data_IF_681585575642
#
_entry.id   IF_681585575642
#
_cell.length_a   1.000
_cell.length_b   1.000
_cell.length_c   1.000
_cell.angle_alpha   90.00
_cell.angle_beta   90.00
_cell.angle_gamma   90.00
#
_symmetry.space_group_name_H-M   'P 1'
#
loop_
_entity.id
_entity.type
_entity.pdbx_description
1 polymer ?
#
# COMPACT_ATOMS: atom_id res chain seq x y z
N UNK A 1 29.98 1.93 -60.04
CA UNK A 1 29.50 3.13 -60.74
C UNK A 1 28.61 2.62 -61.63
N UNK A 2 27.17 2.73 -61.75
CA UNK A 2 26.02 2.30 -62.14
C UNK A 2 25.62 2.49 -64.11
N UNK A 3 25.48 1.86 -64.45
CA UNK A 3 25.46 2.41 -65.69
C UNK A 3 24.02 3.27 -66.05
N UNK A 4 23.90 4.69 -66.50
CA UNK A 4 22.59 4.88 -66.61
C UNK A 4 21.34 4.20 -66.99
N UNK A 5 21.69 3.09 -67.73
CA UNK A 5 20.83 1.66 -68.33
C UNK A 5 20.21 1.23 -67.59
N UNK A 6 20.78 1.07 -66.18
CA UNK A 6 20.48 -0.10 -65.16
C UNK A 6 19.56 0.75 -63.77
N UNK A 7 20.02 2.31 -63.84
CA UNK A 7 18.80 3.44 -63.47
C UNK A 7 17.30 2.82 -63.80
N UNK A 8 17.45 3.04 -64.96
CA UNK A 8 15.67 3.36 -65.17
C UNK A 8 15.22 2.18 -65.23
N UNK A 9 16.34 0.75 -65.76
CA UNK A 9 15.48 -0.87 -64.84
C UNK A 9 15.03 -0.35 -63.60
N UNK A 10 16.31 -0.15 -62.74
CA UNK A 10 15.44 0.12 -61.30
C UNK A 10 14.34 0.88 -61.05
N UNK A 11 14.43 1.93 -61.66
CA UNK A 11 13.39 2.58 -61.53
C UNK A 11 12.26 1.96 -62.07
N UNK A 12 12.00 1.12 -62.91
CA UNK A 12 11.22 0.85 -63.86
C UNK A 12 10.45 -0.24 -63.12
N UNK A 13 11.60 -1.14 -62.27
CA UNK A 13 10.92 -2.27 -61.80
C UNK A 13 10.24 -1.32 -59.97
N UNK A 14 10.90 -0.39 -59.53
CA UNK A 14 10.25 0.02 -58.21
C UNK A 14 9.08 0.46 -58.47
N UNK A 15 8.67 1.21 -60.11
CA UNK A 15 6.83 1.90 -60.05
C UNK A 15 6.12 0.23 -60.72
N UNK A 16 6.58 -0.31 -61.21
CA UNK A 16 5.73 -2.10 -61.14
C UNK A 16 5.52 -2.39 -59.63
N UNK A 17 5.88 -2.12 -58.59
CA UNK A 17 5.56 -2.32 -57.50
C UNK A 17 6.42 -3.70 -56.76
N UNK A 18 7.53 -3.77 -56.90
CA UNK A 18 8.64 -4.58 -56.51
C UNK A 18 8.82 -4.00 -55.38
N UNK A 19 8.95 -5.27 -54.52
CA UNK A 19 9.56 -4.45 -52.70
C UNK A 19 11.03 -4.26 -52.63
N UNK A 20 11.10 -3.64 -51.87
CA UNK A 20 12.45 -2.48 -51.97
C UNK A 20 13.79 -2.99 -51.41
N UNK A 21 13.56 -4.19 -50.62
CA UNK A 21 14.14 -4.82 -49.72
C UNK A 21 14.82 -5.78 -50.40
N UNK A 22 13.96 -6.68 -50.76
CA UNK A 22 14.25 -7.56 -51.83
C UNK A 22 14.94 -7.16 -52.88
N UNK A 23 15.01 -6.05 -53.52
CA UNK A 23 15.91 -5.48 -54.82
C UNK A 23 16.84 -4.76 -54.34
N UNK A 24 16.87 -4.93 -52.79
CA UNK A 24 18.30 -4.42 -52.77
C UNK A 24 19.44 -5.36 -52.30
N UNK A 25 18.69 -6.60 -51.93
CA UNK A 25 19.45 -7.88 -51.86
C UNK A 25 19.75 -8.49 -52.93
N UNK A 26 18.80 -8.38 -53.87
CA UNK A 26 19.10 -9.43 -55.20
C UNK A 26 20.05 -8.77 -56.28
N UNK A 27 20.06 -7.11 -56.00
CA UNK A 27 20.95 -6.68 -57.05
C UNK A 27 22.54 -6.23 -56.85
N UNK A 28 22.71 -6.18 -55.31
CA UNK A 28 23.91 -5.77 -53.99
C UNK A 28 23.51 -4.14 -54.32
N UNK A 29 22.45 -3.87 -54.35
CA UNK A 29 22.67 -2.19 -54.07
C UNK A 29 22.26 -1.48 -52.81
N UNK A 30 22.43 -0.75 -51.96
CA UNK A 30 22.22 -0.58 -50.84
C UNK A 30 21.33 0.18 -50.77
N UNK A 31 20.03 -0.15 -50.10
CA UNK A 31 18.83 0.30 -49.47
C UNK A 31 18.34 1.82 -49.52
N UNK A 32 19.50 2.49 -49.22
CA UNK A 32 19.41 3.97 -49.22
C UNK A 32 19.50 4.98 -50.55
N UNK A 33 19.89 3.78 -51.30
CA UNK A 33 20.14 4.33 -52.92
C UNK A 33 19.26 4.04 -53.58
N UNK A 34 18.02 2.67 -53.65
CA UNK A 34 16.71 2.43 -54.00
C UNK A 34 15.87 3.81 -53.51
N UNK A 35 16.03 3.61 -52.29
CA UNK A 35 15.07 4.62 -51.83
C UNK A 35 15.33 6.19 -52.19
N UNK A 36 16.66 6.48 -52.94
CA UNK A 36 17.04 7.95 -53.47
C UNK A 36 15.97 7.82 -55.00
N UNK A 37 16.23 6.23 -55.84
CA UNK A 37 15.48 6.46 -57.01
C UNK A 37 13.77 6.28 -57.18
N UNK A 38 13.22 5.48 -55.80
CA UNK A 38 11.73 6.13 -55.57
C UNK A 38 11.67 7.34 -55.09
N UNK A 39 12.34 8.68 -54.45
CA UNK A 39 12.38 9.45 -54.34
C UNK A 39 12.08 10.59 -55.60
N UNK A 40 13.03 10.10 -56.35
CA UNK A 40 13.04 10.78 -57.83
C UNK A 40 11.47 10.55 -58.68
N UNK A 41 11.26 9.15 -58.76
CA UNK A 41 9.99 9.21 -59.70
C UNK A 41 8.79 9.71 -58.81
N UNK A 42 9.08 9.80 -57.57
CA UNK A 42 7.99 10.55 -56.77
C UNK A 42 8.23 11.88 -56.62
N UNK A 43 8.82 12.08 -57.13
CA UNK A 43 9.50 14.15 -57.82
C UNK A 43 8.89 14.46 -59.04
N UNK A 44 9.70 13.37 -59.88
CA UNK A 44 9.04 13.99 -61.54
C UNK A 44 7.58 13.49 -61.55
N UNK A 45 6.62 12.74 -60.62
CA UNK A 45 4.76 12.57 -60.72
C UNK A 45 4.22 13.70 -59.85
N UNK A 46 4.91 14.73 -59.89
CA UNK A 46 4.81 15.74 -58.57
C UNK A 46 5.05 16.87 -59.24
N UNK A 47 4.31 17.54 -60.20
CA UNK A 47 4.19 19.18 -59.90
C UNK A 47 2.98 19.44 -58.73
N UNK A 48 3.17 19.58 -57.14
CA UNK A 48 2.57 19.79 -56.53
C UNK A 48 3.39 19.98 -55.26
N UNK A 49 4.15 21.18 -55.04
CA UNK A 49 4.67 21.86 -53.66
C UNK A 49 3.19 21.67 -52.23
N UNK A 50 3.66 20.28 -51.42
CA UNK A 50 3.54 19.91 -50.59
C UNK A 50 3.70 18.71 -49.98
N UNK A 51 4.52 18.15 -49.59
CA UNK A 51 4.66 16.58 -48.72
C UNK A 51 6.38 16.69 -47.87
N UNK A 52 6.74 17.85 -47.19
CA UNK A 52 7.77 17.96 -46.43
C UNK A 52 7.30 18.90 -44.95
N UNK A 53 6.60 19.32 -45.50
CA UNK A 53 6.39 20.39 -44.32
C UNK A 53 5.09 19.19 -43.11
N UNK A 54 4.38 18.34 -44.08
CA UNK A 54 3.44 17.57 -43.39
C UNK A 54 4.52 16.44 -42.02
N UNK A 55 5.65 15.91 -42.46
CA UNK A 55 6.69 14.60 -42.00
C UNK A 55 6.84 15.45 -40.98
N UNK A 56 7.64 16.68 -40.64
CA UNK A 56 8.11 17.40 -39.51
C UNK A 56 6.45 18.22 -38.26
N UNK A 57 5.38 18.36 -39.17
CA UNK A 57 4.79 18.87 -38.57
C UNK A 57 4.40 17.69 -37.66
N UNK A 58 3.88 16.36 -38.51
CA UNK A 58 3.47 15.43 -37.59
C UNK A 58 4.29 14.93 -36.44
N UNK A 59 5.70 14.64 -36.87
CA UNK A 59 6.56 14.64 -35.82
C UNK A 59 6.57 15.36 -34.91
N UNK A 60 6.80 17.19 -35.01
CA UNK A 60 6.52 17.58 -33.96
C UNK A 60 4.86 17.47 -33.22
N UNK A 61 4.01 17.02 -33.60
CA UNK A 61 2.97 16.75 -32.81
C UNK A 61 2.76 15.50 -31.90
N UNK A 62 3.44 14.51 -32.86
CA UNK A 62 3.59 13.38 -31.40
C UNK A 62 4.85 13.68 -30.38
N UNK A 63 5.97 14.28 -31.15
CA UNK A 63 7.01 14.74 -29.83
C UNK A 63 6.26 15.65 -28.40
N UNK A 64 5.15 16.42 -29.16
CA UNK A 64 4.30 17.72 -28.09
C UNK A 64 2.90 17.10 -27.45
N UNK A 65 2.70 15.55 -28.21
CA UNK A 65 1.45 14.89 -27.64
C UNK A 65 2.19 13.89 -26.58
N UNK A 66 3.50 13.11 -26.65
CA UNK A 66 4.37 12.60 -25.59
C UNK A 66 4.81 13.34 -24.70
N UNK A 67 5.40 14.34 -25.01
CA UNK A 67 5.67 16.00 -23.40
C UNK A 67 4.61 15.55 -22.89
N UNK A 68 3.38 16.22 -23.33
CA UNK A 68 1.68 16.74 -22.55
C UNK A 68 1.80 15.64 -21.93
N UNK A 69 1.75 14.41 -22.35
CA UNK A 69 1.45 12.98 -21.18
C UNK A 69 2.32 12.56 -20.16
N UNK A 70 4.20 12.94 -20.34
CA UNK A 70 5.07 12.94 -19.57
C UNK A 70 4.75 13.82 -18.25
N UNK A 71 4.19 14.83 -18.75
CA UNK A 71 3.90 16.29 -17.87
C UNK A 71 2.86 15.97 -16.77
N UNK A 72 1.92 15.77 -17.68
CA UNK A 72 0.61 15.07 -16.72
C UNK A 72 0.62 13.82 -15.90
N UNK A 73 1.72 12.50 -16.41
CA UNK A 73 1.95 11.74 -15.30
C UNK A 73 2.71 12.35 -14.40
N UNK A 74 4.19 13.37 -14.40
CA UNK A 74 4.57 13.61 -13.52
C UNK A 74 3.70 14.24 -12.15
N UNK A 75 2.74 15.46 -12.96
CA UNK A 75 1.60 16.23 -12.04
C UNK A 75 1.14 15.21 -11.38
N UNK A 76 0.43 14.12 -11.99
CA UNK A 76 -0.36 13.25 -11.16
C UNK A 76 0.78 12.50 -10.08
N UNK A 77 1.88 12.10 -10.31
CA UNK A 77 2.94 11.55 -9.82
C UNK A 77 3.17 12.40 -8.57
N UNK A 78 3.58 13.67 -8.41
CA UNK A 78 3.22 14.58 -7.30
C UNK A 78 2.20 14.61 -6.69
N UNK A 79 0.81 14.83 -7.17
CA UNK A 79 -0.01 15.07 -6.48
C UNK A 79 -0.35 13.85 -5.37
N UNK A 80 -0.26 12.18 -6.33
CA UNK A 80 -0.23 10.94 -5.05
C UNK A 80 0.57 11.22 -4.10
N UNK A 81 2.32 11.62 -4.84
CA UNK A 81 3.20 11.42 -3.42
C UNK A 81 3.01 12.80 -2.39
N UNK A 82 2.54 13.42 -2.41
CA UNK A 82 2.47 14.47 -1.29
C UNK A 82 1.21 14.17 -0.66
N UNK A 83 0.18 13.51 -1.52
CA UNK A 83 -1.23 13.65 -0.32
C UNK A 83 -0.92 13.30 0.77
N UNK A 84 -0.83 13.79 1.65
CA UNK A 84 -1.47 13.79 3.14
C UNK A 84 -2.94 12.85 3.22
N UNK A 85 -3.13 11.93 3.59
CA UNK A 85 -4.55 11.62 3.85
C UNK A 85 -5.12 12.27 5.33
N UNK A 86 -5.62 13.92 4.78
CA UNK A 86 -6.50 14.34 6.02
C UNK A 86 -7.82 13.72 5.47
N UNK A 87 -8.44 12.52 5.85
CA UNK A 87 -9.25 12.12 6.08
C UNK A 87 -10.07 13.59 6.34
N UNK A 88 -11.24 14.00 5.55
CA UNK A 88 -11.96 15.00 5.70
C UNK A 88 -12.87 14.10 6.76
N UNK A 89 -13.03 13.83 8.08
CA UNK A 89 -14.29 13.66 8.60
C UNK A 89 -14.59 15.59 9.11
N UNK A 90 -16.23 14.85 8.62
CA UNK A 90 -16.89 16.22 8.96
C UNK A 90 -16.39 16.52 10.16
N UNK A 91 -15.63 17.19 10.85
CA UNK A 91 -15.44 17.74 12.06
C UNK A 91 -16.99 18.68 12.55
N UNK A 92 -17.49 17.59 13.74
CA UNK A 92 -18.56 18.17 14.30
C UNK A 92 -18.62 19.20 15.02
N UNK A 93 -19.89 20.25 15.03
CA UNK A 93 -19.80 21.65 15.11
C UNK A 93 -18.98 21.58 16.69
N UNK A 94 -17.82 22.47 16.84
CA UNK A 94 -17.86 22.72 17.63
C UNK A 94 -18.90 23.55 18.79
N UNK A 95 -19.13 22.95 20.14
CA UNK A 95 -19.44 23.61 21.24
C UNK A 95 -19.26 24.99 21.98
N UNK A 96 -19.92 25.41 21.68
CA UNK A 96 -20.22 27.06 22.27
C UNK A 96 -19.54 26.61 24.29
N UNK A 97 -18.74 27.44 24.63
CA UNK A 97 -18.80 27.17 26.48
C UNK A 97 -20.36 27.26 26.84
N UNK A 98 -21.11 27.69 26.47
CA UNK A 98 -22.27 27.75 26.50
C UNK A 98 -22.93 26.19 27.05
N UNK A 99 -23.03 26.11 25.65
CA UNK A 99 -23.40 24.54 25.67
C UNK A 99 -22.74 23.46 26.61
N UNK A 100 -21.72 23.31 26.43
CA UNK A 100 -20.56 22.72 27.86
C UNK A 100 -21.02 22.94 29.01
N UNK A 101 -21.22 24.18 29.41
CA UNK A 101 -21.78 24.68 30.97
C UNK A 101 -23.07 23.79 30.85
N UNK A 102 -23.69 24.20 29.96
CA UNK A 102 -25.25 23.63 30.03
C UNK A 102 -25.07 22.13 30.28
N UNK A 103 -24.67 21.04 29.20
CA UNK A 103 -24.44 19.59 29.20
C UNK A 103 -23.76 19.54 30.50
N UNK A 104 -23.02 19.53 31.12
CA UNK A 104 -22.16 19.26 32.09
C UNK A 104 -23.37 19.62 33.51
N UNK A 105 -23.82 20.59 33.56
CA UNK A 105 -25.25 20.81 34.75
C UNK A 105 -26.42 20.05 34.74
N UNK A 106 -26.54 20.18 33.49
CA UNK A 106 -27.62 18.61 33.36
C UNK A 106 -27.20 16.84 33.98
N UNK A 107 -26.02 17.23 33.61
CA UNK A 107 -24.97 15.49 33.56
C UNK A 107 -24.88 15.60 35.36
N UNK A 108 -24.88 16.52 35.89
CA UNK A 108 -24.50 16.58 37.79
C UNK A 108 -25.80 16.26 38.10
N UNK A 109 -27.13 17.46 37.75
CA UNK A 109 -28.26 17.18 38.13
C UNK A 109 -29.00 16.15 38.10
N UNK A 110 -28.53 15.33 37.13
CA UNK A 110 -28.76 13.42 37.00
C UNK A 110 -28.17 12.67 38.15
N UNK A 111 -26.77 12.86 38.08
CA UNK A 111 -26.46 12.48 39.23
C UNK A 111 -26.74 12.62 40.17
N UNK A 112 -27.19 13.95 40.71
CA UNK A 112 -27.43 14.21 42.43
C UNK A 112 -28.84 13.47 42.48
N UNK A 113 -30.02 13.48 41.57
CA UNK A 113 -31.16 12.31 41.61
C UNK A 113 -30.55 10.96 41.43
N UNK A 114 -29.98 10.98 40.74
CA UNK A 114 -29.59 9.07 40.97
C UNK A 114 -29.02 8.70 42.45
N UNK A 115 -28.40 9.93 43.03
CA UNK A 115 -27.89 9.23 44.60
C UNK A 115 -28.80 9.41 45.68
N UNK A 116 -29.81 10.74 44.96
CA UNK A 116 -30.90 10.29 46.15
C UNK A 116 -31.84 9.53 46.38
N UNK A 117 -32.07 8.34 44.82
CA UNK A 117 -32.42 7.16 44.88
C UNK A 117 -32.77 6.17 45.64
N UNK A 118 -31.22 6.39 46.12
CA UNK A 118 -30.50 4.59 46.64
C UNK A 118 -32.37 4.42 47.63
N UNK A 119 -32.38 4.55 48.63
CA UNK A 119 -33.41 4.45 49.87
C UNK A 119 -35.16 4.98 49.74
N UNK A 120 -35.36 5.39 48.27
CA UNK A 120 -37.12 5.51 47.92
C UNK A 120 -37.59 4.71 47.39
N UNK A 121 -38.80 5.13 47.70
CA UNK A 121 -40.03 3.81 47.03
C UNK A 121 -39.85 3.81 45.94
N UNK A 122 -40.29 2.90 45.28
CA UNK A 122 -40.48 2.70 43.56
C UNK A 122 -41.01 4.04 43.02
N UNK A 123 -42.15 4.48 44.00
CA UNK A 123 -42.88 5.10 43.33
C UNK A 123 -42.26 6.27 42.73
N UNK A 124 -41.53 6.88 44.15
CA UNK A 124 -40.49 7.92 44.26
C UNK A 124 -39.77 7.78 43.83
N UNK A 125 -38.85 6.46 43.07
CA UNK A 125 -37.85 6.50 41.74
C UNK A 125 -38.35 6.64 41.02
N UNK A 126 -39.89 6.15 40.32
CA UNK A 126 -40.64 6.47 38.94
C UNK A 126 -40.52 7.66 38.57
N UNK A 127 -40.88 8.78 39.67
CA UNK A 127 -40.96 10.31 39.71
C UNK A 127 -39.45 10.55 39.27
N UNK A 128 -38.62 10.35 40.08
CA UNK A 128 -37.36 10.79 39.46
C UNK A 128 -36.77 10.27 38.36
N UNK A 129 -37.05 9.17 37.63
CA UNK A 129 -36.61 8.16 36.47
C UNK A 129 -37.41 9.51 35.21
N UNK A 130 -38.67 10.10 35.68
CA UNK A 130 -39.18 10.54 34.52
C UNK A 130 -38.88 12.31 34.55
N UNK A 131 -38.02 12.65 35.83
CA UNK A 131 -36.97 14.03 35.50
C UNK A 131 -35.81 13.70 34.80
N UNK A 132 -35.35 12.77 35.41
CA UNK A 132 -34.00 12.17 34.02
C UNK A 132 -34.22 11.55 33.18
N UNK A 133 -35.78 11.50 32.17
CA UNK A 133 -35.87 11.46 31.19
C UNK A 133 -35.92 12.46 30.70
N UNK A 134 -36.59 13.65 31.27
CA UNK A 134 -36.80 15.32 30.64
C UNK A 134 -35.50 15.74 30.87
N UNK A 135 -34.95 15.28 31.58
CA UNK A 135 -33.15 16.19 31.48
C UNK A 135 -32.26 15.84 30.63
N UNK A 136 -32.31 14.46 30.62
CA UNK A 136 -31.76 14.24 28.95
C UNK A 136 -32.27 14.29 27.57
N UNK A 137 -33.49 14.56 27.70
CA UNK A 137 -34.07 15.05 26.30
C UNK A 137 -33.71 16.53 25.89
N UNK A 138 -33.16 17.41 27.15
CA UNK A 138 -32.87 18.84 26.73
C UNK A 138 -31.40 18.70 26.14
N UNK A 139 -30.56 17.85 26.39
CA UNK A 139 -29.42 17.34 25.87
C UNK A 139 -28.95 16.76 24.81
N UNK A 140 -30.20 16.40 24.30
CA UNK A 140 -30.54 15.28 23.37
C UNK A 140 -30.14 15.59 21.36
N UNK A 141 -30.20 17.19 21.81
CA UNK A 141 -29.61 16.83 20.23
C UNK A 141 -28.32 17.69 19.81
N UNK A 142 -27.74 17.87 21.76
CA UNK A 142 -26.33 18.24 21.58
C UNK A 142 -25.14 17.25 21.21
N UNK A 143 -24.16 17.70 20.42
CA UNK A 143 -22.92 16.81 20.30
C UNK A 143 -22.71 16.30 21.74
N UNK A 144 -22.34 15.46 22.64
CA UNK A 144 -21.52 15.14 24.19
C UNK A 144 -20.45 15.05 23.62
N UNK A 145 -19.15 14.99 24.43
CA UNK A 145 -17.86 14.63 24.78
C UNK A 145 -17.67 12.65 24.81
N UNK A 146 -16.82 11.91 24.61
CA UNK A 146 -16.81 11.07 24.87
C UNK A 146 -17.28 10.46 26.08
N UNK A 147 -16.17 11.41 27.42
CA UNK A 147 -16.64 11.56 28.86
C UNK A 147 -17.70 11.33 29.00
N UNK A 148 -18.33 12.94 28.99
CA UNK A 148 -19.72 13.12 29.16
C UNK A 148 -20.81 12.04 28.67
N UNK A 149 -20.77 10.94 27.48
CA UNK A 149 -21.78 10.01 27.15
C UNK A 149 -21.25 8.80 28.21
N UNK A 150 -20.12 8.33 28.74
CA UNK A 150 -19.55 7.30 29.19
C UNK A 150 -20.10 7.80 31.11
N UNK A 151 -19.94 9.02 31.63
CA UNK A 151 -20.74 9.37 32.45
C UNK A 151 -21.89 9.29 32.54
N UNK A 152 -22.79 9.50 31.71
CA UNK A 152 -24.41 9.30 31.33
C UNK A 152 -24.83 7.85 31.16
N UNK A 153 -23.60 7.25 30.61
CA UNK A 153 -24.29 5.64 30.26
C UNK A 153 -23.80 4.74 31.55
N UNK A 154 -23.15 5.02 32.31
CA UNK A 154 -22.99 4.87 33.81
C UNK A 154 -24.39 5.23 35.00
N UNK A 155 -24.48 6.26 34.53
CA UNK A 155 -25.71 7.38 35.26
C UNK A 155 -27.01 6.47 35.09
N UNK A 156 -27.32 6.12 33.93
CA UNK A 156 -28.68 5.51 32.97
C UNK A 156 -28.63 3.85 33.55
N UNK A 157 -27.29 3.15 33.86
CA UNK A 157 -27.31 1.77 33.70
C UNK A 157 -27.49 1.75 35.86
N UNK A 158 -27.63 2.60 36.07
CA UNK A 158 -27.91 2.28 37.69
C UNK A 158 -28.90 1.28 38.10
N UNK A 159 -28.91 0.56 38.97
CA UNK A 159 -30.13 -0.16 39.80
C UNK A 159 -31.29 0.19 40.21
N UNK A 160 -31.05 1.41 40.75
CA UNK A 160 -32.58 2.56 41.34
C UNK A 160 -33.22 2.60 39.98
N UNK A 161 -32.91 2.59 38.55
CA UNK A 161 -33.51 2.79 37.57
C UNK A 161 -33.87 1.68 36.58
N UNK A 162 -33.99 0.23 37.59
CA UNK A 162 -34.16 -0.93 36.80
C UNK A 162 -35.67 -1.23 37.68
N UNK A 163 -36.54 -1.72 36.63
CA UNK A 163 -38.22 -2.29 37.07
C UNK A 163 -39.20 -1.36 37.53
N UNK A 164 -39.36 -0.34 37.66
CA UNK A 164 -39.57 1.05 38.10
C UNK A 164 -41.68 0.32 37.46
N UNK A 165 -41.57 -0.10 36.92
CA UNK A 165 -43.01 -1.01 36.30
C UNK A 165 -43.78 -0.54 37.29
N UNK A 166 -45.11 0.26 37.40
CA UNK A 166 -46.11 0.47 38.55
C UNK A 166 -47.41 -0.86 38.55
N UNK A 167 -47.71 -1.17 36.73
CA UNK A 167 -48.66 -1.90 36.44
C UNK A 167 -48.13 -2.50 34.97
N UNK A 168 -49.08 -3.25 34.32
CA UNK A 168 -49.25 -3.55 32.87
C UNK A 168 -48.57 -2.44 31.86
N UNK A 169 -49.77 -1.47 31.94
CA UNK A 169 -49.30 -0.44 31.16
C UNK A 169 -48.67 0.69 31.36
N UNK A 170 -47.66 0.30 31.97
CA UNK A 170 -47.08 1.70 32.27
C UNK A 170 -45.12 1.62 32.13
N UNK A 171 -45.44 2.42 31.11
CA UNK A 171 -44.33 1.99 30.32
C UNK A 171 -42.68 3.29 30.24
N UNK A 172 -42.68 3.10 31.53
CA UNK A 172 -41.55 3.94 32.74
C UNK A 172 -40.08 3.46 32.04
N UNK A 173 -40.08 2.06 31.97
CA UNK A 173 -39.01 0.78 31.70
C UNK A 173 -38.62 0.76 30.08
N UNK A 174 -39.47 0.78 29.29
CA UNK A 174 -39.65 0.83 27.74
C UNK A 174 -39.12 2.40 27.52
N UNK A 175 -39.53 3.35 28.38
CA UNK A 175 -38.38 4.57 27.86
C UNK A 175 -37.04 4.84 28.56
N UNK A 176 -36.87 4.13 29.93
CA UNK A 176 -35.33 4.02 30.08
C UNK A 176 -34.64 3.24 29.35
N UNK A 177 -35.06 1.85 28.93
CA UNK A 177 -34.30 1.56 27.81
C UNK A 177 -33.92 1.90 26.60
N UNK A 178 -34.95 2.79 25.88
CA UNK A 178 -34.58 3.08 24.72
C UNK A 178 -33.69 4.43 25.09
N UNK A 179 -33.81 5.39 25.92
CA UNK A 179 -32.33 6.02 26.51
C UNK A 179 -31.22 5.77 26.61
N UNK A 180 -31.24 4.20 27.50
CA UNK A 180 -29.80 3.33 27.20
C UNK A 180 -29.38 2.92 26.07
N UNK A 181 -30.04 2.41 24.95
CA UNK A 181 -29.79 2.11 23.57
C UNK A 181 -29.52 3.77 23.18
N UNK A 182 -29.93 5.03 23.30
CA UNK A 182 -30.01 6.29 22.10
C UNK A 182 -28.52 6.56 22.69
N UNK A 183 -28.11 6.51 23.95
CA UNK A 183 -26.60 6.58 24.69
C UNK A 183 -25.76 5.81 24.36
N UNK A 184 -26.08 4.81 23.97
CA UNK A 184 -24.81 3.85 23.35
C UNK A 184 -24.45 4.31 22.15
N UNK A 185 -25.76 4.35 21.32
CA UNK A 185 -25.30 4.69 19.87
C UNK A 185 -24.54 6.05 19.69
N UNK A 186 -24.90 7.12 20.22
CA UNK A 186 -23.88 8.25 20.64
C UNK A 186 -22.23 8.07 20.83
N UNK A 187 -22.56 7.35 22.10
CA UNK A 187 -21.30 6.80 22.59
C UNK A 187 -20.22 5.90 21.41
N UNK A 188 -20.67 5.37 21.14
CA UNK A 188 -20.50 4.20 20.03
C UNK A 188 -19.86 5.47 18.48
N UNK A 189 -21.01 6.21 18.67
CA UNK A 189 -20.74 7.00 17.37
C UNK A 189 -19.27 8.40 17.29
N UNK A 190 -19.10 8.80 18.68
CA UNK A 190 -18.02 9.46 18.90
C UNK A 190 -16.71 8.92 19.39
N UNK A 191 -16.50 7.79 19.41
CA UNK A 191 -15.71 6.62 19.53
C UNK A 191 -15.33 6.51 18.30
N UNK A 192 -16.39 6.01 16.94
CA UNK A 192 -16.23 5.90 15.50
C UNK A 192 -15.66 7.43 15.29
N UNK A 193 -16.23 8.19 15.29
CA UNK A 193 -15.09 9.51 14.93
C UNK A 193 -13.85 9.28 15.54
N UNK A 194 -13.37 9.48 16.48
CA UNK A 194 -12.36 9.91 17.23
C UNK A 194 -11.16 8.65 16.71
N UNK A 195 -11.64 7.43 16.40
CA UNK A 195 -10.24 6.24 15.79
C UNK A 195 -10.50 6.31 14.78
N UNK A 196 -10.96 7.47 13.77
CA UNK A 196 -10.68 7.70 12.40
C UNK A 196 -9.33 8.80 12.63
N UNK A 197 -9.31 10.10 13.56
CA UNK A 197 -8.89 11.04 13.58
C UNK A 197 -7.43 10.24 14.87
N UNK A 198 -7.11 9.35 15.29
CA UNK A 198 -5.73 9.01 16.09
C UNK A 198 -4.99 7.94 15.21
N UNK A 199 -3.87 8.17 15.39
CA UNK A 199 -2.98 6.86 14.84
C UNK A 199 -2.24 6.42 16.00
N UNK A 200 -2.43 6.96 17.47
CA UNK A 200 -1.70 6.79 18.25
C UNK A 200 -2.21 5.05 19.59
N UNK A 201 -1.40 4.04 19.80
CA UNK A 201 -1.54 3.12 20.10
C UNK A 201 -2.47 2.81 21.39
N UNK A 202 -2.02 3.96 22.53
CA UNK A 202 -2.59 3.90 23.74
C UNK A 202 -4.15 4.58 23.85
N UNK A 203 -4.48 5.61 22.96
CA UNK A 203 -5.50 6.23 22.76
C UNK A 203 -6.06 5.19 22.15
N UNK A 204 -6.27 4.31 20.87
CA UNK A 204 -7.02 3.65 20.23
C UNK A 204 -7.26 2.56 21.40
N UNK A 205 -6.43 1.78 22.28
CA UNK A 205 -6.68 0.77 23.21
C UNK A 205 -7.80 1.47 24.56
N UNK A 206 -7.76 2.34 24.49
CA UNK A 206 -8.43 3.28 25.74
C UNK A 206 -10.01 3.28 24.88
N UNK A 207 -9.90 4.01 23.81
CA UNK A 207 -10.76 4.17 23.04
C UNK A 207 -11.49 2.39 22.72
N UNK A 208 -10.98 1.37 22.42
CA UNK A 208 -11.65 0.02 22.51
C UNK A 208 -12.12 -0.74 23.68
N UNK A 209 -11.45 -0.20 25.16
CA UNK A 209 -12.01 -0.57 26.19
C UNK A 209 -13.20 0.28 26.89
N UNK A 210 -13.69 1.49 26.08
CA UNK A 210 -14.95 1.93 26.25
C UNK A 210 -15.99 1.34 25.69
N UNK A 211 -15.85 0.68 24.60
CA UNK A 211 -17.04 -0.03 24.54
C UNK A 211 -16.94 -1.50 24.77
N UNK A 212 -17.61 -1.90 25.99
CA UNK A 212 -17.90 -2.95 27.04
C UNK A 212 -18.81 -3.73 26.58
N UNK A 213 -18.62 -5.33 26.52
CA UNK A 213 -19.37 -6.27 26.35
C UNK A 213 -20.50 -6.27 26.58
N UNK A 214 -21.51 -5.80 27.31
CA UNK A 214 -22.74 -5.55 27.64
C UNK A 214 -22.97 -4.74 26.84
N UNK A 215 -22.51 -3.22 26.46
CA UNK A 215 -23.00 -2.83 25.23
C UNK A 215 -23.00 -3.39 24.16
N UNK A 216 -22.12 -4.33 23.82
CA UNK A 216 -21.73 -5.12 22.20
C UNK A 216 -23.38 -6.40 22.44
N UNK A 217 -24.11 -6.74 23.60
CA UNK A 217 -24.96 -7.34 23.85
C UNK A 217 -26.19 -7.16 23.76
N UNK A 218 -26.15 -5.56 23.81
CA UNK A 218 -27.46 -4.92 23.42
C UNK A 218 -28.00 -4.11 21.84
N UNK A 219 -26.33 -4.42 21.41
CA UNK A 219 -26.37 -3.64 20.22
C UNK A 219 -25.08 -4.46 19.29
N UNK A 220 -25.17 -5.45 19.08
CA UNK A 220 -24.04 -6.39 18.34
C UNK A 220 -23.95 -5.87 17.33
N UNK A 221 -24.62 -5.62 16.27
CA UNK A 221 -24.25 -5.43 15.08
C UNK A 221 -23.21 -3.94 15.24
N UNK A 222 -23.80 -2.98 15.98
CA UNK A 222 -23.36 -1.57 15.53
C UNK A 222 -22.09 -1.06 16.71
N UNK A 223 -22.09 -1.39 17.62
CA UNK A 223 -20.93 -1.72 18.34
C UNK A 223 -19.83 -2.98 18.25
N UNK A 224 -20.34 -3.85 17.75
CA UNK A 224 -19.28 -5.05 17.45
C UNK A 224 -18.94 -4.78 16.13
N UNK A 225 -19.18 -3.81 14.92
CA UNK A 225 -18.40 -3.37 13.82
C UNK A 225 -17.46 -1.74 14.27
N UNK A 226 -18.02 -1.13 15.32
CA UNK A 226 -17.11 -0.17 15.34
C UNK A 226 -15.75 -0.56 16.28
N UNK A 227 -15.92 -1.83 17.45
CA UNK A 227 -15.26 -1.92 18.15
C UNK A 227 -13.70 -3.12 16.92
N UNK A 228 -14.68 -3.87 16.34
CA UNK A 228 -13.73 -4.61 15.07
C UNK A 228 -12.94 -3.76 14.01
N UNK A 229 -13.19 -2.42 14.15
CA UNK A 229 -12.65 -1.77 13.17
C UNK A 229 -11.17 -0.93 13.84
N UNK A 230 -11.41 -0.63 15.09
CA UNK A 230 -10.47 -0.51 16.17
C UNK A 230 -9.36 -1.58 16.45
N UNK A 231 -10.08 -2.56 16.66
CA UNK A 231 -9.12 -4.15 16.60
C UNK A 231 -8.13 -3.99 15.46
N UNK A 232 -8.75 -3.99 14.51
CA UNK A 232 -8.12 -4.56 13.27
C UNK A 232 -6.85 -3.02 13.19
N UNK A 233 -7.48 -1.40 13.39
CA UNK A 233 -6.62 -0.70 13.18
C UNK A 233 -5.13 -0.94 14.10
N UNK A 234 -5.31 -1.18 15.55
CA UNK A 234 -4.27 -1.62 16.63
C UNK A 234 -3.82 -2.78 15.59
N UNK A 235 -4.33 -3.45 14.93
CA UNK A 235 -3.33 -5.00 14.42
C UNK A 235 -2.56 -4.29 13.27
N UNK A 236 -3.20 -3.74 12.73
CA UNK A 236 -2.45 -3.16 11.48
C UNK A 236 -1.18 -2.06 12.18
N UNK A 237 -1.26 -1.49 13.06
CA UNK A 237 -0.09 -0.59 13.81
C UNK A 237 0.73 -1.40 14.01
N UNK A 238 0.41 -2.47 15.50
CA UNK A 238 1.59 -3.10 15.50
C UNK A 238 2.03 -4.01 14.87
N UNK A 239 1.66 -4.78 13.45
CA UNK A 239 2.04 -5.49 12.28
C UNK A 239 3.19 -4.36 11.76
N UNK A 240 3.26 -2.60 11.73
CA UNK A 240 4.04 -2.27 11.33
C UNK A 240 4.98 -1.84 12.04
N UNK A 241 4.81 -1.85 13.11
CA UNK A 241 6.13 -1.31 14.34
C UNK A 241 6.88 -3.06 14.63
N UNK A 242 6.35 -3.92 14.61
CA UNK A 242 7.15 -5.48 14.05
C UNK A 242 7.84 -4.86 12.85
N UNK A 243 7.69 -5.02 11.95
CA UNK A 243 7.90 -4.98 11.15
C UNK A 243 9.40 -3.75 11.05
N UNK A 244 8.76 -2.71 11.18
CA UNK A 244 9.64 -1.33 11.63
C UNK A 244 11.39 -2.14 12.40
N UNK A 245 11.17 -2.46 13.09
CA UNK A 245 12.07 -3.48 14.33
C UNK A 245 12.86 -4.63 13.76
N UNK A 246 12.78 -5.07 13.11
CA UNK A 246 12.93 -6.13 12.59
C UNK A 246 13.91 -5.67 11.55
N UNK A 247 13.40 -4.45 10.80
CA UNK A 247 14.62 -4.01 9.81
C UNK A 247 15.51 -2.86 10.06
N UNK A 248 15.24 -2.37 11.60
CA UNK A 248 15.64 -1.32 11.64
C UNK A 248 16.64 -1.99 13.05
N UNK A 249 16.41 -2.64 13.83
CA UNK A 249 17.10 -2.86 15.12
C UNK A 249 17.51 -3.92 14.91
N UNK A 250 18.53 -4.58 14.43
CA UNK A 250 19.50 -5.43 13.87
C UNK A 250 20.78 -5.38 14.96
N UNK A 251 20.82 -6.42 15.54
CA UNK A 251 22.23 -6.72 16.77
C UNK A 251 23.36 -7.08 15.20
N UNK A 252 24.32 -6.03 15.93
CA UNK A 252 25.80 -6.13 15.52
C UNK A 252 26.02 -7.58 14.58
N UNK A 253 25.75 -8.74 15.91
CA UNK A 253 26.27 -10.14 15.64
C UNK A 253 25.42 -10.66 14.37
N UNK A 254 24.22 -10.00 14.18
CA UNK A 254 23.42 -10.50 13.33
C UNK A 254 23.82 -9.65 11.76
N UNK A 255 24.35 -8.11 11.94
CA UNK A 255 24.57 -7.87 10.93
C UNK A 255 26.05 -8.34 10.65
N UNK A 256 26.78 -9.02 11.06
CA UNK A 256 27.73 -9.42 10.41
C UNK A 256 27.29 -10.96 9.57
N UNK A 257 26.51 -11.66 9.82
CA UNK A 257 26.21 -13.30 9.31
C UNK A 257 25.63 -12.50 8.14
N UNK A 258 24.34 -11.11 8.07
CA UNK A 258 24.01 -11.04 6.71
C UNK A 258 24.84 -10.27 5.77
N UNK A 259 26.28 -9.72 6.22
CA UNK A 259 27.14 -9.18 5.29
C UNK A 259 28.07 -10.49 4.88
N UNK A 260 28.58 -11.79 5.72
CA UNK A 260 29.10 -12.50 4.98
C UNK A 260 28.09 -13.42 4.02
N UNK A 261 26.99 -13.47 4.38
CA UNK A 261 26.07 -14.38 3.52
C UNK A 261 26.22 -13.24 2.24
N UNK A 262 25.82 -12.19 2.13
CA UNK A 262 26.00 -10.89 0.97
C UNK A 262 27.45 -10.75 -0.04
N UNK A 263 28.72 -11.03 0.92
CA UNK A 263 29.62 -11.68 0.58
C UNK A 263 30.37 -12.87 -0.01
N UNK A 264 29.24 -14.12 0.25
CA UNK A 264 29.38 -15.44 -0.61
C UNK A 264 30.21 -16.33 0.69
N UNK A 265 30.83 -15.76 1.87
CA UNK A 265 31.73 -16.07 2.90
C UNK A 265 31.23 -16.89 4.33
N UNK A 266 29.93 -16.80 4.17
CA UNK A 266 29.54 -17.21 5.54
C UNK A 266 29.55 -18.75 5.60
N UNK A 267 30.44 -19.55 7.08
CA UNK A 267 30.12 -20.23 7.74
C UNK A 267 29.76 -20.50 8.62
N UNK A 268 28.79 -21.90 8.12
CA UNK A 268 27.58 -21.77 8.90
C UNK A 268 27.76 -22.17 10.07
N UNK A 269 28.83 -22.86 10.64
CA UNK A 269 28.87 -23.30 11.92
C UNK A 269 28.90 -22.40 13.16
N UNK A 270 29.68 -21.30 12.82
CA UNK A 270 29.94 -19.62 13.39
C UNK A 270 28.93 -19.13 13.22
N UNK A 271 28.09 -18.84 12.29
CA UNK A 271 26.40 -18.60 12.07
C UNK A 271 25.56 -19.26 13.18
N UNK A 272 25.72 -20.47 13.07
CA UNK A 272 24.83 -20.99 14.10
C UNK A 272 24.72 -20.94 15.45
N UNK A 273 26.22 -20.68 15.82
CA UNK A 273 26.89 -20.64 16.79
C UNK A 273 26.29 -18.93 17.79
N UNK A 274 26.36 -17.97 16.74
CA UNK A 274 25.75 -16.98 16.79
C UNK A 274 24.30 -16.69 17.00
N UNK A 275 23.93 -17.01 16.23
CA UNK A 275 22.29 -17.02 16.50
C UNK A 275 21.68 -17.57 17.69
N UNK A 276 22.03 -18.90 17.73
CA UNK A 276 21.65 -19.56 19.39
C UNK A 276 22.27 -18.56 20.48
N UNK A 277 23.66 -17.54 20.81
CA UNK A 277 23.78 -17.20 21.68
C UNK A 277 22.71 -16.31 21.42
N UNK A 278 22.67 -15.15 20.13
CA UNK A 278 21.64 -14.45 20.54
C UNK A 278 20.27 -14.66 20.77
N UNK A 279 19.72 -15.58 20.40
CA UNK A 279 18.52 -16.51 21.17
C UNK A 279 17.99 -16.40 22.25
N UNK A 280 18.90 -17.03 23.13
CA UNK A 280 19.68 -17.01 24.81
C UNK A 280 19.37 -15.35 25.21
N UNK A 281 19.92 -15.02 24.66
CA UNK A 281 20.24 -13.34 24.96
C UNK A 281 18.46 -12.99 24.98
N UNK A 282 17.73 -13.03 23.77
CA UNK A 282 16.27 -12.60 23.52
C UNK A 282 15.46 -13.07 24.11
N UNK A 283 15.86 -14.49 25.15
CA UNK A 283 14.66 -14.63 26.14
C UNK A 283 15.15 -14.36 27.55
N UNK A 284 16.31 -13.91 27.84
CA UNK A 284 16.54 -13.84 28.74
C UNK A 284 16.31 -11.71 29.16
N UNK A 285 16.06 -11.16 28.77
CA UNK A 285 15.53 -9.92 28.03
C UNK A 285 14.14 -9.89 28.10
N UNK A 286 13.36 -10.76 27.56
CA UNK A 286 11.95 -10.86 28.21
C UNK A 286 11.26 -10.87 28.92
N UNK A 287 10.19 -10.75 29.84
CA UNK A 287 9.37 -11.17 31.00
C UNK A 287 8.89 -12.88 30.68
N UNK A 288 8.82 -13.26 31.67
CA UNK A 288 8.88 -14.64 31.51
C UNK A 288 7.04 -14.73 31.61
N UNK A 289 6.38 -14.89 30.61
CA UNK A 289 5.38 -15.10 30.81
C UNK A 289 4.33 -16.63 30.18
N UNK A 290 3.32 -17.09 30.10
CA UNK A 290 3.21 -18.39 29.60
C UNK A 290 2.68 -18.04 27.90
N UNK A 291 3.16 -16.81 27.35
CA UNK A 291 3.19 -16.74 25.88
C UNK A 291 4.93 -16.28 25.28
N UNK A 292 5.92 -16.93 26.34
CA UNK A 292 6.73 -16.43 25.95
C UNK A 292 7.45 -17.75 24.91
N UNK A 293 8.19 -17.00 24.03
CA UNK A 293 8.64 -17.80 23.16
C UNK A 293 10.09 -18.65 23.31
N UNK A 294 9.28 -19.67 22.83
CA UNK A 294 10.73 -21.06 22.56
C UNK A 294 11.90 -20.55 22.38
N UNK A 295 13.19 -20.95 22.38
CA UNK A 295 14.81 -20.49 22.12
C UNK A 295 14.49 -20.65 20.36
N UNK A 296 13.99 -21.98 20.03
CA UNK A 296 13.46 -22.35 18.78
C UNK A 296 12.56 -21.52 17.73
N UNK A 297 11.71 -21.04 18.44
CA UNK A 297 11.10 -19.93 17.94
C UNK A 297 11.77 -18.46 17.81
N UNK A 298 12.60 -18.50 19.17
CA UNK A 298 13.44 -17.09 18.89
C UNK A 298 14.49 -17.16 17.42
N UNK A 299 15.02 -18.60 17.49
CA UNK A 299 15.84 -18.73 16.71
C UNK A 299 15.60 -18.18 14.95
N UNK A 300 14.14 -19.10 14.58
CA UNK A 300 13.54 -18.68 13.67
C UNK A 300 13.09 -17.56 13.27
N UNK A 301 12.73 -16.42 14.34
CA UNK A 301 12.58 -14.90 14.58
C UNK A 301 13.70 -14.44 13.91
N UNK A 302 15.02 -14.39 14.32
CA UNK A 302 16.21 -14.31 13.82
C UNK A 302 16.35 -14.70 11.87
N UNK A 303 16.32 -15.98 12.03
CA UNK A 303 16.30 -15.97 10.45
C UNK A 303 15.44 -15.26 9.77
N UNK A 304 14.50 -15.20 10.02
CA UNK A 304 13.26 -13.96 9.64
C UNK A 304 13.77 -12.58 9.13
N UNK A 305 14.78 -12.43 10.71
CA UNK A 305 15.11 -11.11 10.42
C UNK A 305 16.58 -11.05 9.37
N UNK A 306 17.16 -11.74 9.19
CA UNK A 306 18.38 -11.89 8.41
C UNK A 306 18.16 -12.16 7.09
N UNK A 307 16.94 -13.00 6.22
CA UNK A 307 16.34 -12.49 5.16
C UNK A 307 15.99 -11.49 4.94
N UNK A 308 14.92 -10.90 5.98
CA UNK A 308 14.50 -9.66 5.56
C UNK A 308 15.13 -8.02 5.21
N UNK A 309 16.06 -8.25 6.42
CA UNK A 309 17.23 -7.08 6.04
C UNK A 309 17.85 -7.33 4.95
N UNK A 310 18.39 -8.43 4.70
CA UNK A 310 19.03 -8.79 3.42
C UNK A 310 18.56 -8.38 1.94
N UNK A 311 16.95 -9.02 2.39
CA UNK A 311 16.29 -8.32 0.96
C UNK A 311 15.57 -7.29 1.04
N UNK A 312 15.73 -6.02 2.48
CA UNK A 312 15.27 -4.72 1.84
C UNK A 312 16.31 -3.94 2.03
N UNK A 313 17.69 -4.47 2.40
CA UNK A 313 18.94 -3.49 2.57
C UNK A 313 19.62 -3.35 1.41
N UNK A 314 19.52 -3.44 0.13
CA UNK A 314 20.67 -3.95 -0.73
C UNK A 314 21.78 -2.75 -1.05
N UNK A 315 21.49 -1.27 -0.43
CA UNK A 315 22.29 -0.64 -0.35
C UNK A 315 23.84 -0.59 0.85
N UNK A 316 22.55 -1.42 1.74
CA UNK A 316 23.87 -1.75 3.06
C UNK A 316 24.54 -3.25 2.63
N UNK A 317 23.84 -4.21 2.19
CA UNK A 317 23.74 -5.66 2.17
C UNK A 317 24.02 -6.29 0.48
N UNK A 318 24.73 -5.43 -0.43
CA UNK A 318 25.08 -5.62 -1.63
C UNK A 318 25.19 -7.34 -1.85
N UNK A 319 24.27 -8.12 -2.68
CA UNK A 319 24.71 -9.35 -3.17
C UNK A 319 25.90 -9.60 -4.11
N UNK A 320 27.06 -9.93 -3.78
CA UNK A 320 27.95 -10.01 -4.85
C UNK A 320 28.07 -11.33 -5.62
N UNK A 321 27.70 -12.11 -4.69
CA UNK A 321 27.69 -13.78 -5.32
C UNK A 321 26.24 -14.78 -5.17
N UNK A 322 25.23 -13.93 -6.40
CA UNK A 322 24.13 -14.59 -5.93
C UNK A 322 24.03 -16.37 -5.60
N UNK A 323 25.10 -16.72 -6.25
CA UNK A 323 24.69 -18.32 -6.57
C UNK A 323 25.01 -19.18 -5.43
N UNK A 324 26.15 -18.48 -4.65
CA UNK A 324 26.55 -19.10 -3.38
C UNK A 324 25.62 -18.56 -2.13
N UNK A 325 24.92 -17.38 -2.36
CA UNK A 325 23.99 -16.46 -1.16
C UNK A 325 23.13 -17.29 -1.28
N UNK A 326 22.37 -17.63 -2.38
CA UNK A 326 21.27 -18.98 -2.09
C UNK A 326 21.71 -19.95 -1.54
N UNK A 327 23.03 -21.11 -1.79
CA UNK A 327 23.29 -22.22 -1.14
C UNK A 327 23.61 -21.76 0.36
N UNK A 328 24.25 -21.11 0.94
CA UNK A 328 24.53 -20.06 2.12
C UNK A 328 23.12 -20.25 3.04
N UNK A 329 22.13 -19.54 2.36
CA UNK A 329 20.75 -19.23 3.09
C UNK A 329 20.10 -20.16 3.37
N UNK A 330 20.33 -21.02 1.79
CA UNK A 330 19.22 -22.44 1.98
C UNK A 330 19.73 -23.54 3.02
N UNK A 331 21.09 -23.33 3.48
CA UNK A 331 21.51 -24.05 4.51
C UNK A 331 21.54 -23.26 5.73
N UNK A 332 21.70 -22.20 5.85
CA UNK A 332 21.35 -21.73 7.26
C UNK A 332 19.92 -21.48 7.78
N UNK A 333 18.98 -21.53 6.10
CA UNK A 333 17.77 -21.07 7.04
C UNK A 333 16.59 -22.14 6.62
N UNK A 334 17.34 -23.44 6.79
CA UNK A 334 16.47 -24.56 7.12
C UNK A 334 15.58 -25.35 5.63
N UNK A 335 16.38 -25.41 4.56
CA UNK A 335 16.03 -26.01 3.15
C UNK A 335 15.50 -25.23 2.05
N UNK A 336 14.88 -24.14 2.57
CA UNK A 336 13.64 -23.50 2.06
C UNK A 336 14.55 -22.74 0.43
N UNK A 337 14.63 -23.14 -0.28
CA UNK A 337 14.66 -22.75 -1.99
C UNK A 337 14.03 -21.78 -2.42
N UNK A 338 13.14 -21.67 -2.49
CA UNK A 338 12.35 -20.83 -2.69
C UNK A 338 12.09 -19.31 -2.13
N UNK A 339 12.13 -19.50 -0.82
CA UNK A 339 12.69 -18.05 -0.03
C UNK A 339 13.98 -17.31 -0.38
N UNK A 340 15.37 -19.03 -0.51
CA UNK A 340 16.50 -18.20 -0.79
C UNK A 340 16.33 -17.48 -2.15
N UNK A 341 15.78 -18.24 -3.00
CA UNK A 341 15.56 -17.36 -4.23
C UNK A 341 14.86 -16.10 -3.86
N UNK A 342 13.88 -16.04 -3.71
CA UNK A 342 13.16 -14.80 -3.12
C UNK A 342 14.13 -13.55 -3.11
N UNK A 343 14.77 -13.70 -1.88
CA UNK A 343 15.77 -12.79 -1.07
C UNK A 343 16.44 -12.44 -1.64
N UNK A 344 17.30 -13.38 -2.65
CA UNK A 344 17.99 -12.98 -3.47
C UNK A 344 17.93 -11.93 -4.69
N UNK A 345 16.90 -12.51 -5.20
CA UNK A 345 16.24 -11.74 -6.36
C UNK A 345 15.70 -10.28 -6.06
N UNK A 346 14.91 -10.47 -4.87
CA UNK A 346 14.23 -9.09 -4.43
C UNK A 346 15.86 -8.49 -4.45
N UNK A 347 16.71 -8.52 -3.38
CA UNK A 347 17.50 -7.91 -2.98
C UNK A 347 18.56 -7.26 -4.38
N UNK A 348 18.60 -7.96 -4.93
CA UNK A 348 18.80 -7.44 -6.74
C UNK A 348 18.49 -6.15 -7.24
N UNK A 349 16.90 -6.67 -7.57
CA UNK A 349 15.74 -5.88 -7.81
C UNK A 349 15.41 -4.54 -7.35
N UNK A 350 16.41 -4.17 -6.05
CA UNK A 350 16.25 -3.23 -5.24
C UNK A 350 17.39 -2.30 -5.95
N UNK A 351 18.09 -3.31 -6.10
CA UNK A 351 19.90 -3.04 -6.52
C UNK A 351 19.37 -2.41 -7.47
N UNK A 352 18.77 -2.36 -8.37
CA UNK A 352 18.56 -2.42 -10.27
C UNK A 352 19.16 -2.92 -11.00
N UNK A 353 19.60 -4.32 -10.51
CA UNK A 353 20.61 -5.50 -11.32
C UNK A 353 19.80 -6.06 -11.68
N UNK A 354 18.74 -5.87 -12.76
CA UNK A 354 17.94 -6.56 -13.33
C UNK A 354 18.33 -7.88 -13.86
N UNK A 355 19.80 -7.80 -14.93
CA UNK A 355 20.18 -8.70 -15.66
C UNK A 355 20.55 -9.81 -14.97
N UNK A 356 21.48 -9.16 -13.12
CA UNK A 356 22.08 -10.64 -12.81
C UNK A 356 20.12 -11.16 -11.91
N UNK A 357 19.38 -10.65 -11.59
CA UNK A 357 17.93 -10.83 -11.25
C UNK A 357 17.39 -11.57 -12.45
N UNK A 358 17.53 -11.87 -13.55
CA UNK A 358 16.76 -12.49 -14.53
C UNK A 358 17.72 -13.28 -14.54
N UNK A 359 19.51 -13.91 -14.67
CA UNK A 359 20.22 -14.52 -14.81
C UNK A 359 19.84 -15.53 -13.73
N UNK A 360 20.05 -14.92 -12.55
CA UNK A 360 19.64 -16.16 -11.08
C UNK A 360 17.67 -16.98 -12.07
N UNK A 361 16.94 -16.11 -11.98
CA UNK A 361 15.55 -16.70 -12.26
C UNK A 361 15.82 -18.00 -13.94
N UNK A 362 16.84 -17.46 -14.87
CA UNK A 362 16.79 -18.31 -15.66
C UNK A 362 17.30 -19.83 -15.46
N UNK A 363 18.63 -19.74 -14.70
CA UNK A 363 19.28 -21.22 -13.79
C UNK A 363 18.33 -22.07 -13.38
N UNK A 364 17.38 -21.46 -12.61
CA UNK A 364 16.32 -22.48 -11.79
C UNK A 364 14.83 -22.64 -12.32
N UNK A 365 15.24 -21.92 -13.82
CA UNK A 365 13.92 -22.14 -15.04
C UNK A 365 14.10 -23.68 -15.48
N UNK A 366 14.79 -23.98 -15.67
CA UNK A 366 15.54 -25.55 -16.34
C UNK A 366 14.59 -26.75 -15.59
N UNK A 367 13.78 -27.51 -16.52
CA UNK A 367 12.79 -28.92 -15.81
C UNK A 367 13.80 -29.73 -15.31
N UNK A 368 12.73 -30.16 -14.00
CA UNK A 368 12.69 -30.88 -13.48
C UNK A 368 11.15 -31.44 -13.58
N UNK A 369 10.83 -32.79 -13.72
CA UNK A 369 9.89 -33.20 -14.02
C UNK A 369 8.08 -32.56 -13.61
N UNK A 370 8.37 -32.13 -12.02
CA UNK A 370 6.91 -32.47 -10.91
C UNK A 370 7.14 -31.40 -10.03
N UNK A 371 7.58 -30.04 -10.28
CA UNK A 371 7.83 -29.19 -9.16
C UNK A 371 6.82 -27.22 -9.19
N UNK A 372 6.46 -26.97 -8.67
CA UNK A 372 5.77 -25.75 -8.10
C UNK A 372 6.46 -24.67 -8.49
N UNK A 373 8.27 -24.85 -8.13
CA UNK A 373 9.08 -24.00 -8.65
C UNK A 373 9.02 -23.42 -10.17
N UNK A 374 8.98 -24.06 -11.14
CA UNK A 374 8.70 -23.01 -12.60
C UNK A 374 8.06 -22.00 -12.41
N UNK A 375 6.72 -22.48 -11.36
CA UNK A 375 5.78 -21.34 -11.77
C UNK A 375 6.07 -20.29 -10.83
N UNK A 376 6.91 -20.12 -9.55
CA UNK A 376 7.23 -19.70 -8.87
C UNK A 376 8.23 -18.69 -9.66
N UNK A 377 9.24 -19.11 -9.94
CA UNK A 377 10.01 -18.63 -10.50
C UNK A 377 9.55 -17.26 -11.92
N UNK A 378 8.19 -18.30 -12.38
CA UNK A 378 7.83 -17.29 -13.69
C UNK A 378 7.02 -15.92 -13.18
N UNK A 379 6.68 -15.77 -11.42
CA UNK A 379 6.32 -15.01 -10.72
C UNK A 379 7.42 -14.02 -10.80
N UNK A 380 8.68 -14.74 -9.90
CA UNK A 380 9.88 -13.64 -9.74
C UNK A 380 10.09 -12.71 -11.22
N UNK A 381 10.26 -13.82 -12.60
CA UNK A 381 10.63 -13.08 -13.93
C UNK A 381 9.35 -11.99 -14.03
N UNK A 382 8.20 -12.18 -13.65
CA UNK A 382 7.34 -10.99 -14.05
C UNK A 382 7.30 -10.19 -13.00
N UNK A 383 7.66 -10.30 -11.69
CA UNK A 383 7.95 -8.86 -11.00
C UNK A 383 9.51 -8.15 -11.12
N UNK A 384 10.26 -8.88 -11.86
CA UNK A 384 11.63 -8.44 -12.50
C UNK A 384 11.15 -6.99 -13.64
N UNK A 385 10.13 -7.34 -14.24
CA UNK A 385 10.43 -7.00 -15.69
C UNK A 385 8.97 -5.62 -14.81
N UNK A 386 8.28 -5.96 -14.13
CA UNK A 386 7.31 -5.22 -13.43
C UNK A 386 8.47 -4.11 -12.96
N UNK A 387 9.73 -4.42 -12.28
CA UNK A 387 9.99 -3.49 -11.35
C UNK A 387 11.30 -2.71 -12.59
N UNK A 388 11.40 -2.87 -13.46
CA UNK A 388 12.38 -2.89 -14.68
C UNK A 388 11.50 -1.39 -15.15
N UNK A 389 10.31 -1.94 -15.77
CA UNK A 389 9.46 -0.90 -16.15
C UNK A 389 9.25 0.41 -15.15
N UNK A 390 9.27 -0.48 -13.63
CA UNK A 390 9.06 0.57 -12.76
C UNK A 390 9.93 1.85 -12.87
N UNK A 391 11.18 1.18 -13.00
CA UNK A 391 13.17 2.34 -12.75
C UNK A 391 12.67 3.00 -13.66
N UNK A 392 12.44 2.29 -15.11
CA UNK A 392 12.22 3.27 -16.34
C UNK A 392 11.39 4.43 -16.34
N UNK A 393 10.19 4.10 -15.95
CA UNK A 393 9.30 5.32 -15.27
C UNK A 393 9.49 6.35 -14.46
N UNK A 394 9.91 5.97 -13.62
CA UNK A 394 10.81 6.76 -12.26
C UNK A 394 11.93 7.86 -13.10
N UNK A 395 12.76 7.14 -13.74
CA UNK A 395 13.69 8.13 -14.78
C UNK A 395 13.06 9.23 -15.17
N UNK A 396 12.36 9.13 -15.77
CA UNK A 396 11.45 9.97 -16.91
C UNK A 396 10.84 10.91 -16.21
N UNK A 397 9.81 10.26 -15.07
CA UNK A 397 9.40 11.39 -14.43
C UNK A 397 10.17 12.40 -13.91
N UNK A 398 11.66 11.81 -13.04
CA UNK A 398 12.21 12.82 -12.70
C UNK A 398 13.32 13.58 -13.16
N UNK A 399 13.23 13.14 -14.94
CA UNK A 399 14.05 14.17 -15.86
C UNK A 399 13.32 15.47 -16.14
N UNK A 400 13.91 16.56 -16.05
CA UNK A 400 13.79 18.11 -17.17
C UNK A 400 13.93 17.57 -18.75
N UNK A 401 12.73 16.95 -19.26
CA UNK A 401 12.99 16.70 -20.75
C UNK A 401 12.65 17.58 -21.32
N UNK A 402 13.49 17.62 -22.76
CA UNK A 402 12.74 18.33 -24.20
C UNK A 402 11.93 17.69 -24.37
N UNK A 403 10.90 18.12 -25.83
CA UNK A 403 10.27 17.14 -26.04
C UNK A 403 10.55 15.60 -27.02
N UNK A 404 11.33 16.07 -27.56
CA UNK A 404 11.92 15.14 -27.97
C UNK A 404 12.98 13.75 -27.28
N UNK A 405 13.59 14.35 -25.61
CA UNK A 405 13.64 13.07 -24.79
C UNK A 405 12.46 12.28 -24.06
N UNK A 406 11.52 13.26 -23.86
CA UNK A 406 10.14 13.20 -23.69
C UNK A 406 9.66 11.89 -24.59
N UNK A 407 9.47 12.05 -25.48
CA UNK A 407 9.02 11.17 -26.63
C UNK A 407 9.91 9.70 -26.66
N UNK A 408 11.13 9.86 -26.24
CA UNK A 408 12.06 8.94 -26.19
C UNK A 408 11.48 7.85 -25.63
N UNK A 409 11.59 8.77 -23.86
CA UNK A 409 11.29 7.85 -22.88
C UNK A 409 9.74 7.25 -23.20
N UNK A 410 8.84 7.95 -23.25
CA UNK A 410 7.32 7.37 -23.26
C UNK A 410 7.15 6.26 -24.44
N UNK A 411 8.00 6.43 -25.44
CA UNK A 411 7.71 5.36 -26.67
C UNK A 411 9.03 3.77 -26.02
N UNK A 412 9.75 4.62 -25.15
CA UNK A 412 10.01 2.82 -24.60
C UNK A 412 9.63 2.55 -23.20
N UNK A 413 8.76 3.23 -22.82
CA UNK A 413 7.43 2.20 -21.42
C UNK A 413 6.48 2.16 -22.48
N UNK A 414 6.29 2.68 -23.11
CA UNK A 414 4.97 1.64 -24.32
C UNK A 414 5.57 0.59 -24.94
N UNK A 415 6.88 0.17 -25.07
CA UNK A 415 7.35 -0.76 -26.15
C UNK A 415 7.49 -1.67 -24.63
N UNK A 416 8.22 -1.50 -23.44
CA UNK A 416 8.42 -2.28 -22.27
C UNK A 416 7.55 -3.00 -22.15
N UNK A 417 5.74 -2.04 -21.97
CA UNK A 417 4.33 -2.65 -21.36
C UNK A 417 4.12 -3.48 -22.58
N UNK A 418 4.38 -3.47 -23.79
CA UNK A 418 3.94 -4.78 -24.94
C UNK A 418 4.86 -5.53 -24.63
N UNK A 419 5.88 -5.45 -25.32
CA UNK A 419 6.46 -6.72 -25.30
C UNK A 419 6.80 -7.75 -23.98
N UNK A 420 6.61 -7.12 -22.68
CA UNK A 420 6.51 -7.62 -21.63
C UNK A 420 4.77 -8.17 -20.86
N UNK A 421 3.80 -7.79 -22.06
CA UNK A 421 2.29 -7.63 -21.50
C UNK A 421 2.11 -7.75 -20.08
N UNK A 422 3.01 -6.54 -19.39
CA UNK A 422 2.45 -6.10 -18.55
C UNK A 422 1.41 -5.82 -18.22
N UNK A 423 0.40 -5.28 -17.18
CA UNK A 423 -0.68 -5.04 -16.89
C UNK A 423 -0.26 -3.45 -15.73
N UNK A 424 -0.59 -2.34 -16.28
CA UNK A 424 -0.21 -1.14 -15.49
C UNK A 424 -0.71 -1.20 -14.13
N UNK A 425 -0.96 -1.50 -13.64
CA UNK A 425 -1.87 -2.32 -11.94
C UNK A 425 -0.36 -2.86 -11.37
N UNK A 426 0.37 -3.61 -12.11
CA UNK A 426 1.11 -4.41 -11.40
C UNK A 426 2.30 -3.60 -11.69
N UNK A 427 2.67 -2.51 -11.99
CA UNK A 427 3.70 -2.17 -12.22
C UNK A 427 4.35 -0.85 -10.56
N UNK A 428 5.03 -1.34 -9.89
CA UNK A 428 4.85 -0.35 -8.39
C UNK A 428 5.99 0.86 -8.86
N UNK A 429 5.50 2.17 -8.42
CA UNK A 429 6.02 3.13 -8.31
C UNK A 429 6.53 4.04 -7.05
N UNK A 430 6.73 3.26 -6.41
CA UNK A 430 7.03 3.93 -4.79
C UNK A 430 5.69 3.43 -4.06
N UNK A 431 5.87 4.59 -2.89
CA UNK A 431 4.77 4.77 -1.79
C UNK A 431 4.96 6.29 -1.52
N UNK A 432 3.48 6.62 -1.56
CA UNK A 432 3.17 8.34 -0.94
C UNK A 432 4.33 8.49 -0.30
N UNK A 433 4.82 10.04 0.34
CA UNK A 433 5.70 10.26 1.63
C UNK A 433 5.13 9.93 2.83
N UNK A 434 4.52 9.83 3.20
CA UNK A 434 4.02 9.33 4.50
C UNK A 434 4.26 7.81 4.87
N UNK A 435 4.10 7.08 3.78
CA UNK A 435 4.59 5.78 3.46
C UNK A 435 3.10 4.82 3.40
N UNK A 436 2.44 5.71 3.60
CA UNK A 436 1.14 4.98 4.09
C UNK A 436 0.06 4.11 2.08
N UNK A 437 0.24 5.43 1.33
CA UNK A 437 -0.61 4.55 0.09
C UNK A 437 0.71 4.25 -1.09
N UNK A 438 0.62 2.60 -2.05
CA UNK A 438 1.14 2.15 -3.20
C UNK A 438 0.66 3.49 -4.07
N UNK A 439 1.53 3.33 -4.94
CA UNK A 439 1.53 4.49 -6.29
C UNK A 439 2.38 3.48 -7.63
N UNK A 440 1.20 2.82 -8.74
CA UNK A 440 1.51 2.42 -9.56
C UNK A 440 1.28 3.08 -10.58
N UNK A 441 1.79 2.33 -11.92
CA UNK A 441 1.26 3.13 -13.19
C UNK A 441 0.48 3.51 -13.27
N UNK A 442 -0.45 2.78 -12.95
CA UNK A 442 -2.03 2.98 -13.16
C UNK A 442 -2.46 4.18 -12.64
N UNK A 443 -1.89 4.28 -11.79
CA UNK A 443 -2.38 5.80 -11.21
C UNK A 443 -2.43 6.99 -11.89
N UNK A 444 -1.17 7.06 -12.80
CA UNK A 444 -1.12 8.42 -12.76
C UNK A 444 -0.73 7.88 -14.81
N UNK A 445 -0.64 6.90 -15.45
CA UNK A 445 -0.92 6.20 -16.52
C UNK A 445 -2.07 7.10 -17.01
N UNK A 446 -2.51 7.56 -18.10
CA UNK A 446 -3.36 8.25 -18.93
C UNK A 446 -4.78 8.06 -18.06
N UNK A 447 -5.42 9.30 -18.24
CA UNK A 447 -6.56 9.49 -18.09
C UNK A 447 -7.33 8.79 -18.82
N UNK A 448 -7.57 7.52 -18.80
CA UNK A 448 -9.11 6.97 -19.63
C UNK A 448 -10.35 8.01 -18.83
N UNK A 449 -10.50 8.66 -19.70
CA UNK A 449 -12.39 9.34 -19.70
C UNK A 449 -12.77 8.35 -19.01
N UNK A 450 -12.74 8.41 -17.66
CA UNK A 450 -14.25 7.55 -17.27
C UNK A 450 -15.38 7.88 -17.84
N UNK A 451 -15.83 7.50 -19.01
CA UNK A 451 -16.61 7.62 -19.74
C UNK A 451 -17.85 7.06 -18.49
N UNK A 452 -18.87 7.89 -18.36
CA UNK A 452 -19.82 7.92 -16.95
C UNK A 452 -20.84 6.94 -17.48
#
# INVERSE_FOLDING_TARGET
>A
MIKHSEIEEIKKLIKNGFDLELMSFELDIPIEEIMQYKLELEKTNKSKTIKTYSARKIIDNKNKQAHSKMQQMREQYKKLFFKVNKVEVKTPKELTNQEIELINSVITEIEEIVKGMKNLSKKERKKGANVILTKIKKIENYQLTIEQLEKLHSLIQSEELEKLNLNTTDKIDFYINRTKKTIVKKLTDAIDIAQLQTEDLQELKILEKKLTTKMQQSNQIYVGAVKSRIGNKILKINQKMVFDRIRNDVPTDIAFIITKIANGTLDAEIANEIIDKEAKKRIEKKPKTRFSLTEEQEKKQILIQIRTVLMEQPEKYHIENPKVTIKQMQELCGGDLEQSIRTVVNNLIRSKDFERAKEVCDRFSIKDNDNQIPKYIRTLKNGIRNAEIGDIVLKGLNMKGTEEEDRSYFELIEKGLKMGNVKLSSVPLGKSQDGLKNIYLSDIWENQEKIR
#
